data_IF_255015524936
#
_entry.id   IF_255015524936
#
_cell.length_a   1.000
_cell.length_b   1.000
_cell.length_c   1.000
_cell.angle_alpha   90.00
_cell.angle_beta   90.00
_cell.angle_gamma   90.00
#
_symmetry.space_group_name_H-M   'P 1'
#
loop_
_entity.id
_entity.type
_entity.pdbx_description
1 polymer ?
#
# COMPACT_ATOMS: atom_id res chain seq x y z
N UNK A 1 15.73 1.41 7.55
CA UNK A 1 15.60 1.42 5.87
C UNK A 1 15.69 0.19 5.00
N UNK A 2 17.29 -0.21 5.26
CA UNK A 2 17.86 -1.34 4.74
C UNK A 2 16.58 -3.11 4.79
N UNK A 3 16.63 -2.63 6.47
CA UNK A 3 16.11 -3.80 7.30
C UNK A 3 14.07 -3.85 6.59
N UNK A 4 13.39 -2.70 6.62
CA UNK A 4 12.05 -2.61 6.49
C UNK A 4 12.05 -2.73 4.98
N UNK A 5 12.79 -2.07 4.27
CA UNK A 5 13.01 -2.60 2.75
C UNK A 5 12.40 -4.04 2.25
N UNK A 6 13.76 -4.92 2.64
CA UNK A 6 13.74 -6.13 2.92
C UNK A 6 12.68 -6.83 3.32
N UNK A 7 11.80 -6.85 4.73
CA UNK A 7 10.58 -7.33 4.84
C UNK A 7 9.53 -6.93 4.20
N UNK A 8 9.58 -5.52 3.63
CA UNK A 8 8.31 -4.83 3.07
C UNK A 8 8.23 -5.63 1.48
N UNK A 9 9.45 -5.43 0.73
CA UNK A 9 9.26 -6.07 -0.82
C UNK A 9 10.10 -7.08 -0.84
N UNK A 10 9.67 -7.98 -1.92
CA UNK A 10 10.51 -9.21 -2.06
C UNK A 10 11.49 -9.13 -2.57
N UNK A 11 11.68 -7.80 -3.57
CA UNK A 11 13.48 -7.61 -4.48
C UNK A 11 13.46 -6.33 -4.19
N UNK A 12 13.82 -6.03 -2.62
CA UNK A 12 14.70 -4.63 -2.68
C UNK A 12 16.15 -4.43 -3.43
N UNK A 13 15.54 -3.35 -3.99
CA UNK A 13 16.54 -2.72 -4.87
C UNK A 13 17.14 -1.13 -4.29
N UNK A 14 18.58 -1.04 -3.90
CA UNK A 14 19.21 0.19 -3.92
C UNK A 14 20.50 0.07 -5.28
N UNK A 15 20.13 1.77 -5.75
CA UNK A 15 21.11 2.32 -7.01
C UNK A 15 21.78 3.38 -6.04
N UNK A 16 23.41 3.05 -6.73
CA UNK A 16 23.98 3.88 -5.89
C UNK A 16 24.50 5.45 -7.05
N UNK A 17 23.96 6.12 -7.33
CA UNK A 17 24.26 7.34 -8.04
C UNK A 17 25.74 7.87 -7.78
N UNK A 18 26.13 8.18 -8.62
CA UNK A 18 27.92 8.87 -8.75
C UNK A 18 28.54 8.15 -8.87
N UNK A 19 30.06 8.79 -9.31
CA UNK A 19 31.31 8.19 -9.52
C UNK A 19 31.94 7.36 -8.28
N UNK A 20 31.99 6.33 -8.13
CA UNK A 20 32.24 5.37 -6.43
C UNK A 20 33.47 6.14 -6.40
N UNK A 21 34.17 5.87 -7.10
CA UNK A 21 35.98 6.37 -6.93
C UNK A 21 35.73 7.95 -6.39
N UNK A 22 35.19 9.12 -6.54
CA UNK A 22 35.25 10.24 -6.27
C UNK A 22 34.55 9.87 -5.01
N UNK A 23 33.58 9.77 -4.84
CA UNK A 23 32.52 9.63 -3.60
C UNK A 23 33.39 8.86 -2.28
N UNK A 24 34.12 7.68 -2.10
CA UNK A 24 35.05 6.66 -1.73
C UNK A 24 36.23 7.86 -1.01
N UNK A 25 37.17 8.92 -1.94
CA UNK A 25 38.00 9.50 -1.80
C UNK A 25 37.63 10.83 -1.03
N UNK A 26 36.65 11.21 -1.11
CA UNK A 26 35.67 12.73 -0.26
C UNK A 26 35.01 12.06 0.75
N UNK A 27 34.83 10.74 0.89
CA UNK A 27 33.61 10.47 2.21
C UNK A 27 34.74 10.35 3.65
N UNK A 28 35.66 11.01 3.69
CA UNK A 28 36.16 11.12 5.16
C UNK A 28 36.50 9.92 5.80
N UNK A 29 35.60 8.45 5.23
CA UNK A 29 35.89 7.34 5.67
C UNK A 29 36.46 6.37 5.36
N UNK A 30 37.29 5.20 6.24
CA UNK A 30 37.70 4.09 5.93
C UNK A 30 37.15 3.28 4.83
N UNK A 31 37.84 3.20 3.62
CA UNK A 31 37.52 2.52 2.79
C UNK A 31 36.76 0.96 2.92
N UNK A 32 37.66 0.29 4.47
CA UNK A 32 36.85 -0.74 4.92
C UNK A 32 35.40 -0.66 5.36
N UNK A 33 35.45 0.25 6.22
CA UNK A 33 34.06 0.98 6.37
C UNK A 33 33.07 0.94 5.50
N UNK A 34 33.00 1.30 4.29
CA UNK A 34 32.17 1.40 3.26
C UNK A 34 31.74 0.05 2.66
N UNK A 35 32.74 -0.80 2.88
CA UNK A 35 32.46 -2.19 2.16
C UNK A 35 31.88 -3.23 3.52
N UNK A 36 32.54 -3.09 4.44
CA UNK A 36 31.67 -3.65 5.30
C UNK A 36 30.09 -3.13 5.62
N UNK A 37 29.51 -1.80 5.53
CA UNK A 37 28.14 -1.80 5.32
C UNK A 37 27.49 -2.00 3.79
N UNK A 38 28.32 -2.24 2.94
CA UNK A 38 27.86 -2.53 1.46
C UNK A 38 27.79 -4.55 1.38
N UNK A 39 28.82 -4.91 2.46
CA UNK A 39 28.92 -6.47 2.55
C UNK A 39 27.19 -6.96 3.42
N UNK A 40 27.24 -5.85 4.27
CA UNK A 40 26.04 -5.97 5.61
C UNK A 40 24.72 -6.05 4.49
N UNK A 41 24.86 -4.81 3.92
CA UNK A 41 23.44 -4.53 3.21
C UNK A 41 23.14 -6.02 1.79
N UNK A 42 24.14 -6.27 1.15
CA UNK A 42 24.15 -7.53 0.08
C UNK A 42 23.90 -8.67 0.88
N UNK A 43 24.50 -8.97 1.77
CA UNK A 43 24.67 -10.53 2.81
C UNK A 43 23.85 -10.95 4.29
N UNK A 44 23.46 -9.23 4.75
CA UNK A 44 22.74 -9.64 5.61
C UNK A 44 21.60 -9.31 5.92
N UNK A 45 21.14 -8.31 4.83
CA UNK A 45 19.98 -8.11 4.38
C UNK A 45 19.31 -8.27 2.87
N UNK A 46 20.35 -8.86 2.14
CA UNK A 46 19.63 -9.96 0.82
C UNK A 46 19.23 -8.20 -0.23
N UNK A 47 19.42 -6.77 -0.05
CA UNK A 47 19.32 -6.23 -0.40
C UNK A 47 20.16 -5.83 -2.03
N UNK A 48 19.54 -6.00 -3.11
CA UNK A 48 20.50 -5.50 -4.40
C UNK A 48 21.32 -4.66 -4.73
N UNK A 49 22.38 -4.26 -4.94
CA UNK A 49 23.04 -3.28 -4.85
C UNK A 49 23.32 -2.70 -6.62
N UNK A 50 22.86 -1.85 -7.14
CA UNK A 50 23.16 -1.84 -8.50
C UNK A 50 23.77 -0.02 -8.56
N UNK A 51 25.39 -0.31 -8.89
CA UNK A 51 26.24 1.34 -8.97
C UNK A 51 25.77 2.07 -10.62
N UNK A 52 25.37 3.22 -10.73
CA UNK A 52 25.52 3.72 -11.22
C UNK A 52 26.09 5.25 -11.61
N UNK A 53 27.00 6.23 -12.96
CA UNK A 53 28.14 6.90 -12.61
C UNK A 53 27.27 8.22 -12.29
N UNK A 54 26.06 8.49 -13.00
CA UNK A 54 25.17 9.92 -13.41
C UNK A 54 23.21 9.54 -13.43
N UNK A 55 22.87 10.70 -13.55
CA UNK A 55 21.36 10.67 -13.73
C UNK A 55 21.01 9.28 -14.70
N UNK A 56 21.96 9.89 -16.33
CA UNK A 56 21.18 9.73 -17.43
C UNK A 56 21.65 7.86 -17.47
N UNK A 57 22.61 7.60 -16.38
CA UNK A 57 22.58 6.36 -16.44
C UNK A 57 21.87 5.12 -15.78
N UNK A 58 21.76 5.92 -14.48
CA UNK A 58 20.48 5.80 -13.60
C UNK A 58 18.85 5.89 -14.12
N UNK A 59 18.82 6.57 -15.24
CA UNK A 59 17.34 6.43 -16.06
C UNK A 59 16.74 5.29 -16.86
N UNK A 60 18.86 5.04 -17.63
CA UNK A 60 18.58 3.95 -18.71
C UNK A 60 18.38 2.33 -17.71
N UNK A 61 18.55 2.70 -16.63
CA UNK A 61 18.54 1.64 -15.44
C UNK A 61 17.13 1.28 -14.96
N UNK A 62 16.24 2.22 -14.27
CA UNK A 62 14.96 2.44 -14.07
C UNK A 62 14.29 2.22 -15.17
N UNK A 63 14.22 2.79 -16.58
CA UNK A 63 13.40 1.85 -17.39
C UNK A 63 13.87 0.45 -18.13
N UNK A 64 15.17 0.02 -17.79
CA UNK A 64 15.02 -1.62 -18.10
C UNK A 64 14.75 -2.27 -17.04
N UNK A 65 14.95 -2.04 -15.53
CA UNK A 65 14.27 -2.22 -14.42
C UNK A 65 12.35 -2.84 -14.77
N UNK A 66 12.02 -1.35 -15.24
CA UNK A 66 10.52 -1.61 -14.89
C UNK A 66 9.61 -1.94 -16.53
N UNK A 67 10.63 -2.27 -17.15
CA UNK A 67 10.93 -2.91 -18.77
C UNK A 67 10.21 -4.53 -18.53
N UNK A 68 11.42 -4.70 -17.41
CA UNK A 68 11.41 -6.24 -17.11
C UNK A 68 10.51 -6.81 -15.86
N UNK A 69 10.09 -6.05 -15.26
CA UNK A 69 8.67 -5.87 -14.46
C UNK A 69 7.76 -6.29 -15.12
N UNK A 70 7.45 -5.26 -16.03
CA UNK A 70 5.53 -5.01 -16.34
C UNK A 70 5.68 -5.76 -18.15
N UNK A 71 6.54 -5.39 -18.64
CA UNK A 71 6.45 -5.79 -20.05
C UNK A 71 7.03 -7.91 -20.32
N UNK A 72 8.41 -7.97 -19.75
CA UNK A 72 8.75 -9.19 -19.91
C UNK A 72 8.55 -10.35 -19.12
N UNK A 73 8.41 -10.09 -17.91
CA UNK A 73 7.93 -10.83 -16.73
C UNK A 73 6.30 -11.38 -16.32
N UNK A 74 5.29 -10.00 -17.44
CA UNK A 74 4.06 -9.81 -17.37
C UNK A 74 3.22 -9.99 -16.17
N UNK A 75 4.34 -9.14 -14.90
CA UNK A 75 3.61 -9.54 -13.70
C UNK A 75 3.11 -8.23 -13.83
N UNK A 76 1.42 -8.46 -12.81
CA UNK A 76 0.29 -7.49 -12.83
C UNK A 76 0.61 -6.40 -11.66
N UNK A 77 0.61 -5.34 -11.70
CA UNK A 77 1.31 -4.18 -10.72
C UNK A 77 0.39 -4.44 -9.27
N UNK A 78 0.54 -4.43 -8.46
CA UNK A 78 -0.26 -4.70 -7.21
C UNK A 78 -0.68 -3.56 -6.75
N UNK A 79 -1.68 -3.15 -7.08
CA UNK A 79 -2.83 -1.95 -6.75
C UNK A 79 -2.22 -1.03 -5.01
N UNK A 80 -2.02 -2.36 -4.41
CA UNK A 80 -1.83 -2.01 -2.85
C UNK A 80 -0.70 -2.82 -2.62
N UNK A 81 0.44 -2.43 -1.70
CA UNK A 81 1.30 -3.76 -1.23
C UNK A 81 1.43 -3.98 -0.16
N UNK A 82 1.22 -4.96 0.59
CA UNK A 82 0.88 -5.35 1.44
C UNK A 82 2.22 -6.35 1.99
N UNK A 83 2.94 -6.27 2.81
CA UNK A 83 3.84 -6.90 3.96
C UNK A 83 3.39 -8.47 3.90
N UNK A 84 3.52 -9.29 3.65
CA UNK A 84 3.04 -10.55 3.54
C UNK A 84 3.74 -11.68 5.38
N UNK A 85 4.28 -10.53 6.16
CA UNK A 85 4.60 -10.94 7.22
C UNK A 85 4.07 -10.02 8.24
N UNK A 86 2.77 -9.41 8.11
CA UNK A 86 1.64 -8.52 8.58
C UNK A 86 0.96 -9.06 9.93
N UNK A 87 0.88 -9.29 11.17
CA UNK A 87 0.07 -10.00 11.79
C UNK A 87 -1.17 -10.16 11.66
N UNK A 88 -2.17 -10.72 12.12
CA UNK A 88 -3.36 -10.65 11.61
C UNK A 88 -3.75 -9.59 12.04
N UNK A 89 -3.84 -9.06 13.16
CA UNK A 89 -5.09 -8.01 13.87
C UNK A 89 -4.38 -6.90 12.65
N UNK A 90 -3.36 -6.62 11.89
CA UNK A 90 -2.40 -5.61 11.43
C UNK A 90 -3.44 -5.82 9.78
N UNK A 91 -3.93 -7.26 9.11
CA UNK A 91 -4.40 -7.54 8.08
C UNK A 91 -5.65 -7.44 7.88
N UNK A 92 -6.08 -7.42 9.56
CA UNK A 92 -7.86 -6.84 9.42
C UNK A 92 -7.77 -4.94 9.58
N UNK A 93 -7.15 -4.82 10.01
CA UNK A 93 -6.85 -3.17 9.88
C UNK A 93 -7.09 -2.81 8.32
N UNK A 94 -6.09 -2.99 8.16
CA UNK A 94 -5.71 -3.48 6.39
C UNK A 94 -6.19 -3.07 5.83
N UNK A 95 -6.99 -4.75 5.45
CA UNK A 95 -8.36 -4.84 4.56
C UNK A 95 -9.35 -3.42 4.72
N UNK A 96 -10.24 -3.49 5.75
CA UNK A 96 -11.04 -2.39 5.90
C UNK A 96 -10.61 -0.66 5.64
N UNK A 97 -8.79 -0.38 5.88
CA UNK A 97 -8.43 0.81 5.58
C UNK A 97 -7.92 0.83 4.03
N UNK A 98 -8.91 -0.26 3.03
CA UNK A 98 -9.49 -0.09 1.80
C UNK A 98 -9.85 0.42 1.41
N UNK A 99 -11.34 0.68 2.22
CA UNK A 99 -12.85 1.20 2.08
C UNK A 99 -12.66 2.51 1.74
N UNK A 100 -13.74 2.91 0.99
CA UNK A 100 -13.35 4.56 0.97
C UNK A 100 -13.71 5.47 1.75
N UNK A 101 -12.89 6.27 2.66
CA UNK A 101 -12.72 7.02 3.80
C UNK A 101 -12.57 6.46 4.85
N UNK A 102 -12.17 5.41 4.92
CA UNK A 102 -11.89 4.45 6.27
C UNK A 102 -10.08 4.32 6.03
N UNK A 103 -9.67 5.33 7.33
CA UNK A 103 -8.07 5.25 8.00
C UNK A 103 -8.12 4.28 8.91
N UNK A 104 -6.80 3.77 9.57
CA UNK A 104 -6.09 2.96 10.30
C UNK A 104 -7.25 3.33 11.70
N UNK A 105 -7.34 4.56 12.35
CA UNK A 105 -7.66 4.55 13.23
C UNK A 105 -9.80 4.13 13.37
N UNK A 106 -10.23 4.64 11.94
CA UNK A 106 -11.63 4.18 12.10
C UNK A 106 -11.64 2.76 11.68
N UNK A 107 -10.86 2.43 11.12
CA UNK A 107 -11.09 0.47 11.20
C UNK A 107 -11.02 -0.15 12.43
N UNK A 108 -9.81 0.11 13.21
CA UNK A 108 -9.57 -0.29 14.93
C UNK A 108 -11.15 0.48 15.20
N UNK A 109 -11.94 1.22 15.77
CA UNK A 109 -12.93 1.63 15.98
C UNK A 109 -14.10 0.50 15.71
N UNK A 110 -14.08 0.26 14.20
CA UNK A 110 -15.13 -0.49 13.48
C UNK A 110 -15.24 -2.08 14.42
N UNK A 111 -13.71 -2.57 14.62
CA UNK A 111 -13.16 -3.77 14.48
C UNK A 111 -13.45 -3.94 16.18
N UNK A 112 -13.71 -2.93 16.90
CA UNK A 112 -13.71 -2.73 18.15
C UNK A 112 -15.31 -2.53 18.74
N UNK A 113 -16.25 -2.07 17.78
CA UNK A 113 -17.42 -2.34 17.58
C UNK A 113 -18.01 -3.76 17.10
N UNK A 114 -17.45 -4.13 15.87
CA UNK A 114 -18.14 -5.33 15.13
C UNK A 114 -17.13 -6.20 15.20
N UNK A 115 -16.05 -6.68 15.97
CA UNK A 115 -15.33 -7.80 16.75
C UNK A 115 -14.36 -8.25 14.98
N UNK A 116 -15.22 -8.69 14.23
CA UNK A 116 -14.36 -8.88 12.63
C UNK A 116 -14.75 -8.21 11.20
N UNK A 117 -14.02 -7.92 9.96
CA UNK A 117 -14.31 -7.06 9.07
C UNK A 117 -15.32 -8.08 8.15
N UNK A 118 -15.30 -9.26 8.72
CA UNK A 118 -16.72 -9.40 7.97
C UNK A 118 -17.99 -8.84 8.71
N UNK A 119 -18.18 -8.92 9.68
CA UNK A 119 -19.25 -8.46 10.22
C UNK A 119 -19.16 -6.55 9.98
N UNK A 120 -18.43 -5.85 9.71
CA UNK A 120 -17.55 -4.73 9.36
C UNK A 120 -18.86 -4.90 7.95
N UNK A 121 -17.88 -5.24 6.84
CA UNK A 121 -18.78 -5.31 5.44
C UNK A 121 -20.03 -5.42 5.86
N UNK A 122 -20.87 -6.53 5.99
CA UNK A 122 -22.15 -6.62 6.04
C UNK A 122 -22.72 -5.71 6.44
N UNK A 123 -22.31 -4.75 7.89
CA UNK A 123 -23.35 -3.97 8.63
C UNK A 123 -22.63 -2.65 7.40
N UNK A 124 -21.79 -2.45 6.53
CA UNK A 124 -21.90 -1.41 5.90
C UNK A 124 -22.76 -1.34 4.48
N UNK A 125 -22.73 -3.05 4.17
CA UNK A 125 -23.59 -3.80 2.81
C UNK A 125 -25.40 -2.99 3.07
N UNK A 126 -25.68 -3.69 4.20
CA UNK A 126 -26.62 -3.22 4.39
C UNK A 126 -27.40 -2.29 5.49
N UNK A 127 -26.56 -1.47 5.42
CA UNK A 127 -26.97 -0.18 6.57
C UNK A 127 -28.00 1.01 5.57
N UNK A 128 -28.96 1.32 6.35
CA UNK A 128 -30.53 1.94 5.50
C UNK A 128 -29.43 3.67 5.79
N UNK A 129 -30.56 4.25 4.84
CA UNK A 129 -29.66 5.78 4.75
C UNK A 129 -30.95 6.06 4.60
N UNK A 130 -31.74 6.86 5.21
CA UNK A 130 -32.89 7.88 5.51
C UNK A 130 -32.31 9.23 4.68
N UNK A 131 -33.13 9.32 3.73
CA UNK A 131 -33.10 10.83 2.68
C UNK A 131 -34.54 11.62 3.33
N UNK A 132 -34.32 12.93 3.13
CA UNK A 132 -35.11 14.07 3.40
C UNK A 132 -35.84 14.21 2.30
N UNK A 133 -37.21 14.68 2.63
CA UNK A 133 -38.27 14.86 0.96
C UNK A 133 -37.61 15.62 0.64
N UNK A 134 -36.71 16.63 0.45
CA UNK A 134 -35.78 17.49 0.13
C UNK A 134 -34.57 17.57 -0.41
N UNK A 135 -34.46 15.75 -0.18
CA UNK A 135 -32.73 15.26 -0.49
C UNK A 135 -31.85 16.05 0.24
N UNK A 136 -31.98 16.85 0.34
CA UNK A 136 -30.74 17.95 1.36
C UNK A 136 -30.39 17.20 2.25
N UNK A 137 -30.73 15.99 3.39
CA UNK A 137 -30.58 15.86 4.46
C UNK A 137 -30.27 14.19 4.41
N UNK A 138 -29.20 13.11 4.62
CA UNK A 138 -28.98 12.10 4.70
C UNK A 138 -28.87 11.57 5.88
N UNK A 139 -29.63 11.00 6.76
CA UNK A 139 -29.43 10.33 7.72
C UNK A 139 -29.16 8.74 8.17
N UNK A 140 -28.23 8.64 8.87
CA UNK A 140 -27.88 7.32 8.84
C UNK A 140 -28.55 6.54 9.70
N UNK A 141 -28.78 5.32 9.75
CA UNK A 141 -29.50 4.29 10.67
C UNK A 141 -28.74 2.93 11.05
N UNK A 142 -28.64 2.62 12.32
CA UNK A 142 -28.45 1.07 12.77
C UNK A 142 -27.33 1.23 13.55
N UNK A 143 -26.57 0.04 13.59
CA UNK A 143 -25.77 0.18 14.49
C UNK A 143 -24.25 0.73 13.96
N UNK A 144 -24.27 1.17 12.88
CA UNK A 144 -23.01 2.15 11.97
C UNK A 144 -22.97 3.35 13.06
N UNK A 145 -24.24 3.78 13.44
CA UNK A 145 -23.99 5.07 14.26
C UNK A 145 -23.52 5.01 15.67
N UNK A 146 -22.84 4.41 15.88
CA UNK A 146 -22.54 3.87 17.47
C UNK A 146 -20.60 4.50 17.42
N UNK A 147 -20.54 3.96 16.27
CA UNK A 147 -19.20 4.51 15.45
C UNK A 147 -18.92 5.74 15.20
N UNK A 148 -18.11 6.24 15.79
CA UNK A 148 -17.10 8.11 15.71
C UNK A 148 -16.84 8.21 14.22
N UNK A 149 -17.64 9.03 13.50
CA UNK A 149 -17.31 9.09 12.25
C UNK A 149 -17.38 8.52 11.53
N UNK A 150 -18.31 7.53 11.74
CA UNK A 150 -19.23 6.88 10.29
C UNK A 150 -20.40 7.90 9.87
N UNK A 151 -20.70 8.19 8.73
CA UNK A 151 -21.58 9.00 8.44
C UNK A 151 -21.84 8.56 7.01
N UNK A 152 -23.37 9.22 6.33
CA UNK A 152 -23.70 8.72 5.33
C UNK A 152 -23.36 8.49 4.06
N UNK A 153 -22.29 9.36 3.84
CA UNK A 153 -21.50 9.72 2.94
C UNK A 153 -20.27 8.75 2.64
N UNK A 154 -20.09 8.15 3.63
CA UNK A 154 -19.45 7.51 3.98
C UNK A 154 -19.54 5.74 3.44
N UNK A 155 -21.08 5.47 4.30
CA UNK A 155 -21.79 4.06 4.39
C UNK A 155 -22.18 4.18 2.60
N UNK A 156 -22.20 5.26 2.06
CA UNK A 156 -23.07 5.11 0.29
C UNK A 156 -21.84 5.31 -0.57
N UNK A 157 -20.36 5.42 0.13
CA UNK A 157 -19.31 5.21 -1.00
C UNK A 157 -18.73 3.80 -0.47
N UNK A 158 -18.75 3.38 0.57
CA UNK A 158 -19.08 1.90 0.68
C UNK A 158 -19.74 1.26 0.03
N UNK A 159 -21.21 1.46 0.13
CA UNK A 159 -21.99 0.56 -0.66
C UNK A 159 -22.03 0.41 -2.47
N UNK A 160 -21.70 1.63 -2.90
CA UNK A 160 -21.15 1.77 -3.93
C UNK A 160 -19.98 0.92 -4.37
N UNK A 161 -18.90 0.82 -3.47
CA UNK A 161 -18.02 -0.15 -4.03
C UNK A 161 -18.45 -1.55 -3.50
N UNK A 162 -19.42 -1.70 -3.08
CA UNK A 162 -19.82 -2.94 -2.43
C UNK A 162 -20.30 -4.02 -3.05
N UNK A 163 -21.50 -3.13 -3.94
CA UNK A 163 -22.10 -3.76 -4.38
C UNK A 163 -22.43 -3.49 -6.17
N UNK A 164 -21.70 -2.55 -6.40
CA UNK A 164 -21.34 -2.60 -7.88
C UNK A 164 -20.77 -3.68 -8.67
N UNK A 165 -20.94 -4.05 -9.85
CA UNK A 165 -20.58 -4.97 -10.89
C UNK A 165 -19.09 -4.49 -11.41
N UNK A 166 -18.13 -5.29 -10.42
CA UNK A 166 -16.71 -5.29 -11.74
C UNK A 166 -16.86 -5.17 -12.58
N UNK A 167 -16.98 -6.16 -13.92
CA UNK A 167 -17.44 -6.23 -15.12
C UNK A 167 -17.54 -4.73 -15.69
N UNK A 168 -19.17 -4.25 -14.79
CA UNK A 168 -19.94 -2.81 -15.50
C UNK A 168 -18.82 -1.78 -15.45
N UNK A 169 -18.60 -1.66 -14.14
CA UNK A 169 -17.20 -0.75 -13.90
C UNK A 169 -15.87 -0.83 -15.10
N UNK A 170 -16.00 -2.08 -15.25
CA UNK A 170 -14.24 -2.18 -16.58
C UNK A 170 -14.66 -1.91 -18.04
N UNK A 171 -16.09 -1.53 -18.08
CA UNK A 171 -16.96 -1.63 -19.15
C UNK A 171 -16.51 -2.86 -20.60
N UNK A 172 -16.40 -3.90 -20.11
CA UNK A 172 -16.21 -5.36 -20.16
C UNK A 172 -17.51 -5.16 -21.58
N UNK A 173 -16.98 -4.56 -22.92
CA UNK A 173 -18.06 -5.21 -23.86
C UNK A 173 -17.76 -6.61 -24.00
N UNK A 174 -18.42 -7.84 -23.82
CA UNK A 174 -18.45 -8.67 -24.14
C UNK A 174 -18.36 -9.27 -25.64
#
# INVERSE_FOLDING_TARGET
>A
QARDMAEIYEKPVIILEGPMKKALKRSHMKPSSIYEALSSLALDYGVNIIPTDDPESTAVLLHRLAYREQVKEERTIQLRSMNRSLPLDQQQIFLLSGLPQIGTTLAEDLLNTFDTPYKVLVEFAQAEIHTSPSGKTKRLTGPLTDVKGVGPKIVESAQQLLHESYPHLCGVKK
#
